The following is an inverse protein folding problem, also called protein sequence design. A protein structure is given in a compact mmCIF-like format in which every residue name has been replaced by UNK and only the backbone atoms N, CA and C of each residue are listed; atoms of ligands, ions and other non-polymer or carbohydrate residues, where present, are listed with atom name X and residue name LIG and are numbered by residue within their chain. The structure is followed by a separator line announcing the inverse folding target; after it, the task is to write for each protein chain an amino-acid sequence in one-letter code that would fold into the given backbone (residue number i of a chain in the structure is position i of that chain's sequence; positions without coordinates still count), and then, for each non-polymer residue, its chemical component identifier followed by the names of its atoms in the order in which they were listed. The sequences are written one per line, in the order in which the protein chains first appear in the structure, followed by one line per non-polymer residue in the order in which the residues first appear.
data_IF_136598590346
#
_entry.id   IF_136598590346
#
_cell.length_a   1.000
_cell.length_b   1.000
_cell.length_c   1.000
_cell.angle_alpha   90.00
_cell.angle_beta   90.00
_cell.angle_gamma   90.00
#
_symmetry.space_group_name_H-M   'P 1'
#
loop_
_entity.id
_entity.type
_entity.pdbx_description
1 polymer ?
#
# COMPACT_ATOMS: atom_id res chain seq x y z
N UNK A 1 20.72 -11.76 -0.11
CA UNK A 1 19.95 -11.42 -1.10
C UNK A 1 19.21 -10.16 -0.59
N UNK A 2 19.28 -9.02 -1.52
CA UNK A 2 18.08 -8.34 -1.14
C UNK A 2 16.43 -8.21 -0.93
N UNK A 3 15.99 -7.84 -0.40
CA UNK A 3 14.57 -7.73 -0.28
C UNK A 3 13.90 -6.79 -1.19
N UNK A 4 12.79 -7.35 -1.43
CA UNK A 4 11.59 -6.65 -2.51
C UNK A 4 10.99 -5.96 -2.02
N UNK A 5 10.43 -4.96 -2.34
CA UNK A 5 8.95 -4.44 -2.23
C UNK A 5 7.83 -4.13 -3.64
N UNK A 6 7.11 -4.88 -3.81
CA UNK A 6 5.85 -4.00 -4.76
C UNK A 6 5.19 -3.22 -4.47
N UNK A 7 5.47 -1.92 -4.78
CA UNK A 7 4.45 -1.06 -4.66
C UNK A 7 3.39 -0.66 -5.17
N UNK A 8 2.26 -0.59 -5.36
CA UNK A 8 0.78 -0.85 -6.15
C UNK A 8 0.27 0.72 -6.24
N UNK A 9 0.17 1.21 -7.06
CA UNK A 9 -0.50 2.59 -7.64
C UNK A 9 -1.77 2.62 -8.53
N UNK A 10 -2.38 3.12 -8.44
CA UNK A 10 -3.39 3.31 -9.60
C UNK A 10 -3.08 3.91 -10.53
N UNK A 11 -3.53 3.43 -11.89
CA UNK A 11 -3.14 4.11 -13.27
C UNK A 11 -3.46 5.47 -13.50
N UNK A 12 -3.84 6.54 -12.63
CA UNK A 12 -3.43 7.91 -12.29
C UNK A 12 -3.98 8.08 -11.10
N UNK A 13 -3.11 9.48 -10.56
CA UNK A 13 -3.45 10.31 -9.37
C UNK A 13 -3.47 9.28 -8.13
N UNK A 14 -1.92 8.89 -8.00
CA UNK A 14 -1.33 8.67 -6.80
C UNK A 14 -0.94 9.42 -6.29
N UNK A 15 -0.66 9.70 -4.45
CA UNK A 15 -0.37 10.64 -3.59
C UNK A 15 1.28 10.66 -4.06
N UNK A 16 1.94 11.24 -4.19
CA UNK A 16 3.35 11.54 -4.86
C UNK A 16 4.40 11.35 -3.39
N UNK A 17 3.72 12.19 -2.18
CA UNK A 17 4.40 11.96 -0.55
C UNK A 17 4.13 10.27 -0.70
N UNK A 18 3.04 9.82 -0.81
CA UNK A 18 2.93 8.60 0.03
C UNK A 18 3.68 7.28 -1.01
N UNK A 19 4.28 7.74 -2.19
CA UNK A 19 4.76 7.08 -2.99
C UNK A 19 6.10 6.83 -2.78
N UNK A 20 6.56 8.13 -3.35
CA UNK A 20 7.91 9.01 -3.34
C UNK A 20 8.90 8.67 -1.66
N UNK A 21 8.58 9.39 -0.94
CA UNK A 21 9.03 9.05 0.45
C UNK A 21 9.14 7.57 1.00
N UNK A 22 8.49 6.85 1.26
CA UNK A 22 8.56 5.07 1.63
C UNK A 22 9.57 4.64 0.35
N UNK A 23 9.19 5.03 -0.76
CA UNK A 23 10.65 4.26 -1.71
C UNK A 23 11.59 4.81 -1.54
N UNK A 24 11.82 6.00 -1.65
CA UNK A 24 13.18 6.42 -1.18
C UNK A 24 13.93 6.09 0.55
N UNK A 25 13.03 6.06 1.23
CA UNK A 25 13.40 5.02 2.45
C UNK A 25 13.79 3.82 1.99
N UNK A 26 13.17 2.68 1.53
CA UNK A 26 13.23 1.13 1.18
C UNK A 26 14.78 1.95 0.51
N UNK A 27 14.92 2.21 -0.81
CA UNK A 27 16.04 2.59 -1.67
C UNK A 27 17.23 2.61 -0.74
N UNK A 28 17.40 3.42 0.56
CA UNK A 28 18.61 4.12 1.11
C UNK A 28 18.71 2.80 2.01
N UNK A 29 17.82 2.10 2.41
CA UNK A 29 18.12 0.77 3.39
C UNK A 29 18.20 -0.48 2.45
N UNK A 30 18.67 -0.23 1.18
CA UNK A 30 19.20 -1.21 0.20
C UNK A 30 18.34 -2.19 -0.11
N UNK A 31 16.58 -1.83 0.22
CA UNK A 31 15.61 -2.77 -0.68
C UNK A 31 14.95 -2.03 -1.81
N UNK A 32 15.27 -3.23 -2.76
CA UNK A 32 14.46 -3.03 -4.23
C UNK A 32 13.00 -2.59 -4.06
N UNK A 33 12.73 -1.44 -4.85
CA UNK A 33 11.25 -1.43 -5.17
C UNK A 33 10.83 -1.36 -6.74
N UNK A 34 9.64 -2.28 -6.73
CA UNK A 34 8.99 -2.38 -7.99
C UNK A 34 7.47 -1.81 -8.27
N UNK A 35 7.61 -0.64 -9.40
CA UNK A 35 6.28 -0.04 -8.81
C UNK A 35 5.32 -1.08 -10.11
N UNK A 36 4.13 -1.17 -9.77
CA UNK A 36 2.83 -1.85 -10.44
C UNK A 36 1.99 -0.75 -10.42
N UNK A 37 1.32 -1.11 -11.38
CA UNK A 37 0.00 -0.91 -11.10
C UNK A 37 -1.15 -1.60 -12.24
N UNK A 38 -2.34 -1.29 -13.19
CA UNK A 38 -2.75 -1.76 -13.59
C UNK A 38 -2.44 -1.63 -15.11
N UNK A 39 -1.67 -0.92 -15.30
CA UNK A 39 -0.93 -0.60 -16.71
C UNK A 39 0.65 -0.67 -16.40
N UNK A 40 0.96 -0.87 -17.65
CA UNK A 40 2.92 -0.27 -17.40
C UNK A 40 2.81 1.26 -17.70
N UNK A 41 3.55 2.07 -18.14
CA UNK A 41 4.56 2.99 -18.50
C UNK A 41 4.56 4.36 -17.65
N UNK A 42 4.33 5.35 -17.77
CA UNK A 42 4.36 6.41 -17.09
C UNK A 42 3.01 7.22 -16.80
N UNK A 43 2.69 6.85 -15.31
CA UNK A 43 1.88 7.30 -14.71
C UNK A 43 1.98 8.45 -13.85
N UNK A 44 0.76 9.60 -13.97
CA UNK A 44 0.82 11.02 -12.91
C UNK A 44 -0.08 10.89 -12.08
N UNK A 45 0.46 11.61 -11.07
CA UNK A 45 0.10 12.03 -9.74
C UNK A 45 -0.94 12.66 -9.53
N UNK A 46 -1.31 13.56 -7.92
CA UNK A 46 -3.03 13.84 -7.56
C UNK A 46 -2.00 15.33 -7.76
N UNK A 47 -0.53 15.59 -7.56
CA UNK A 47 0.22 16.89 -7.94
C UNK A 47 0.55 17.09 -9.28
N UNK A 48 0.97 16.31 -10.49
CA UNK A 48 1.33 16.11 -11.35
C UNK A 48 2.53 15.71 -11.54
N UNK A 49 2.94 14.90 -10.70
CA UNK A 49 4.12 14.18 -10.10
C UNK A 49 3.80 13.01 -10.86
N UNK A 50 5.30 12.54 -11.71
CA UNK A 50 5.37 11.59 -12.19
C UNK A 50 6.19 10.09 -12.20
N UNK A 51 6.23 8.98 -12.46
CA UNK A 51 6.36 7.32 -12.13
C UNK A 51 6.43 6.62 -12.87
N UNK A 52 6.51 5.85 -13.32
CA UNK A 52 6.74 4.55 -13.87
C UNK A 52 6.48 3.37 -13.68
N UNK A 53 5.71 2.58 -14.36
CA UNK A 53 5.24 1.78 -13.62
C UNK A 53 5.31 0.21 -14.40
N UNK A 54 6.25 -0.72 -13.93
CA UNK A 54 7.28 -1.44 -14.45
C UNK A 54 6.42 -2.60 -14.90
N UNK A 55 5.28 -3.66 -14.01
CA UNK A 55 4.60 -4.25 -14.33
C UNK A 55 3.34 -4.66 -13.71
N UNK A 56 2.49 -4.89 -14.44
CA UNK A 56 1.37 -4.91 -13.67
C UNK A 56 0.67 -6.01 -12.55
N UNK A 57 0.42 -5.89 -12.13
CA UNK A 57 0.26 -5.93 -10.24
C UNK A 57 -0.30 -7.59 -10.56
N UNK A 58 -1.72 -7.82 -11.45
CA UNK A 58 -2.38 -9.16 -11.52
C UNK A 58 -1.26 -10.25 -12.67
N UNK A 59 -0.40 -9.75 -13.01
CA UNK A 59 0.79 -10.16 -13.18
C UNK A 59 1.97 -10.83 -12.78
N UNK A 60 1.98 -10.54 -11.84
CA UNK A 60 3.31 -11.09 -10.92
C UNK A 60 3.14 -12.18 -9.59
N UNK A 61 4.19 -12.78 -9.48
CA UNK A 61 3.95 -13.70 -8.65
C UNK A 61 4.48 -13.10 -7.23
N UNK A 62 3.43 -13.41 -6.21
CA UNK A 62 3.38 -12.88 -4.88
C UNK A 62 4.99 -13.20 -4.08
N UNK A 63 5.23 -14.39 -4.08
CA UNK A 63 6.42 -15.04 -3.78
C UNK A 63 8.04 -14.35 -4.08
N UNK A 64 7.80 -13.66 -5.37
CA UNK A 64 8.56 -13.01 -5.66
C UNK A 64 9.24 -11.71 -5.35
N UNK A 65 8.65 -10.96 -4.12
CA UNK A 65 8.52 -9.83 -3.08
C UNK A 65 8.14 -10.69 -1.91
N UNK A 66 8.77 -9.55 -0.99
CA UNK A 66 9.13 -9.89 0.42
C UNK A 66 8.07 -8.82 1.33
N UNK A 67 7.62 -7.90 0.50
CA UNK A 67 5.84 -6.93 0.66
C UNK A 67 5.05 -6.65 -0.52
N UNK A 68 4.09 -5.92 -0.23
CA UNK A 68 3.31 -5.05 -1.18
C UNK A 68 3.15 -4.11 -0.55
N UNK A 69 3.02 -2.81 -1.00
CA UNK A 69 2.37 -1.81 -0.31
C UNK A 69 1.42 -1.21 -1.02
N UNK A 70 0.26 -1.02 -0.72
CA UNK A 70 -0.88 0.06 -1.74
C UNK A 70 -0.72 0.59 -1.72
N UNK A 71 -0.46 2.17 -2.25
CA UNK A 71 -0.09 3.34 -1.88
C UNK A 71 -1.91 4.15 -2.41
N UNK A 72 -2.12 5.66 -1.70
CA UNK A 72 -3.16 6.04 -1.82
C UNK A 72 -3.30 7.02 -2.96
N UNK A 73 -4.20 7.76 -2.78
CA UNK A 73 -4.25 9.10 -3.91
C UNK A 73 -6.03 8.92 -4.32
N UNK A 74 -6.27 10.24 -5.17
CA UNK A 74 -7.58 10.32 -5.62
C UNK A 74 -8.11 8.99 -6.11
N UNK A 75 -7.14 8.72 -7.20
CA UNK A 75 -6.99 7.46 -7.95
C UNK A 75 -7.05 6.00 -7.32
N UNK A 76 -6.79 5.98 -6.32
CA UNK A 76 -7.55 4.30 -5.45
C UNK A 76 -8.59 4.23 -4.91
N UNK A 77 -9.32 5.19 -4.60
CA UNK A 77 -10.46 5.35 -4.29
C UNK A 77 -11.47 4.86 -5.91
N UNK A 78 -10.88 5.25 -6.97
CA UNK A 78 -11.88 5.17 -8.25
C UNK A 78 -11.12 3.85 -8.99
N UNK A 79 -10.27 3.42 -8.59
CA UNK A 79 -9.66 2.29 -9.75
C UNK A 79 -9.26 1.03 -9.07
N UNK A 80 -8.66 0.93 -7.52
CA UNK A 80 -8.21 -0.17 -6.67
C UNK A 80 -9.39 -0.65 -5.76
N UNK A 81 -9.92 0.48 -5.11
CA UNK A 81 -11.17 -0.57 -3.83
C UNK A 81 -11.93 -1.74 -4.48
N UNK A 82 -12.40 -1.17 -5.37
CA UNK A 82 -13.37 -2.13 -6.17
C UNK A 82 -12.53 -3.25 -7.34
N UNK A 83 -11.44 -3.12 -7.39
CA UNK A 83 -10.50 -4.11 -7.90
C UNK A 83 -10.25 -5.60 -7.47
N UNK A 84 -11.01 -6.34 -8.74
CA UNK A 84 -11.11 -7.89 -7.51
C UNK A 84 -9.95 -8.57 -8.10
N UNK A 85 -8.76 -8.10 -9.25
CA UNK A 85 -8.00 -8.66 -9.28
C UNK A 85 -6.71 -8.30 -8.10
N UNK A 86 -6.81 -6.94 -8.10
CA UNK A 86 -5.79 -6.60 -6.58
C UNK A 86 -6.12 -7.43 -5.03
N UNK A 87 -7.68 -7.17 -5.24
CA UNK A 87 -7.51 -7.80 -4.09
C UNK A 87 -7.74 -9.41 -3.73
N UNK A 88 -7.27 -9.68 -4.40
CA UNK A 88 -7.35 -11.18 -4.72
C UNK A 88 -5.78 -11.08 -4.62
N UNK A 89 -5.06 -10.97 -5.26
CA UNK A 89 -3.18 -10.53 -4.84
C UNK A 89 -3.21 -10.48 -3.71
N UNK A 90 -3.62 -9.40 -3.14
CA UNK A 90 -3.26 -9.02 -1.28
C UNK A 90 -3.94 -10.26 -0.98
N UNK A 91 -4.94 -11.19 -0.79
CA UNK A 91 -5.32 -12.27 -0.46
C UNK A 91 -4.00 -13.30 -0.57
N UNK A 92 -3.95 -13.33 -1.59
CA UNK A 92 -3.02 -14.06 -1.51
C UNK A 92 -1.43 -13.92 -1.48
N UNK A 93 -0.81 -12.88 -1.08
CA UNK A 93 -0.04 -12.31 -0.96
C UNK A 93 0.60 -12.63 0.52
N UNK A 94 -0.59 -12.08 1.21
CA UNK A 94 -0.74 -12.65 2.88
C UNK A 94 -0.98 -14.31 3.35
N UNK A 95 -1.52 -14.86 2.56
CA UNK A 95 -1.45 -16.34 2.72
C UNK A 95 -0.09 -17.02 2.17
N UNK A 96 0.96 -16.19 1.74
CA UNK A 96 1.91 -17.02 1.77
C UNK A 96 3.13 -16.07 2.04
N UNK A 97 2.51 -15.68 3.25
CA UNK A 97 3.58 -15.08 4.17
C UNK A 97 4.31 -13.57 3.67
N UNK A 98 3.94 -13.05 2.65
CA UNK A 98 4.48 -11.72 2.10
C UNK A 98 3.82 -10.53 3.38
N UNK A 99 4.59 -9.38 3.40
CA UNK A 99 3.94 -8.60 4.21
C UNK A 99 2.89 -7.61 3.54
N UNK A 100 2.10 -7.52 4.16
CA UNK A 100 1.07 -6.89 3.51
C UNK A 100 0.85 -5.50 3.65
N UNK A 101 0.76 -4.19 3.13
CA UNK A 101 0.76 -2.69 3.91
C UNK A 101 0.05 -1.92 2.93
N UNK A 102 -0.76 -1.14 3.37
CA UNK A 102 -1.23 -0.02 2.91
C UNK A 102 -1.00 1.47 3.36
N UNK A 103 -1.24 2.56 2.70
CA UNK A 103 -1.11 3.90 3.36
C UNK A 103 -2.86 4.75 2.72
N UNK A 104 -3.29 5.45 3.67
CA UNK A 104 -4.18 6.03 3.06
C UNK A 104 -5.74 5.58 2.81
N UNK A 105 -5.76 5.73 1.10
CA UNK A 105 -7.08 4.88 0.61
C UNK A 105 -6.06 3.32 0.49
N UNK A 106 -5.07 3.56 0.01
CA UNK A 106 -4.41 1.91 0.37
C UNK A 106 -4.58 1.25 1.28
N UNK A 107 -4.95 1.87 2.76
CA UNK A 107 -5.27 0.86 3.81
C UNK A 107 -6.58 0.28 3.62
N UNK A 108 -7.39 1.06 3.26
CA UNK A 108 -8.67 1.02 3.05
C UNK A 108 -8.92 -0.40 1.53
N UNK A 109 -7.80 -0.09 0.67
CA UNK A 109 -8.17 -1.00 0.03
C UNK A 109 -7.41 -2.89 0.96
N UNK A 110 -6.64 -2.73 1.20
CA UNK A 110 -6.10 -3.84 2.25
C UNK A 110 -7.39 -4.28 2.95
N UNK A 111 -8.14 -3.44 4.10
CA UNK A 111 -9.39 -3.73 4.43
C UNK A 111 -10.38 -4.65 3.49
N UNK A 112 -10.65 -3.90 2.64
CA UNK A 112 -11.36 -4.58 1.81
C UNK A 112 -11.38 -6.19 1.29
N UNK A 113 -10.08 -6.09 1.06
CA UNK A 113 -9.38 -7.86 0.57
C UNK A 113 -9.85 -8.29 1.99
N UNK A 114 -10.38 -8.16 3.33
CA UNK A 114 -11.09 -8.92 4.56
C UNK A 114 -9.64 -9.44 5.25
N UNK A 115 -8.31 -8.67 5.29
CA UNK A 115 -7.17 -8.81 5.65
C UNK A 115 -7.28 -8.46 7.02
N UNK A 116 -7.83 -7.54 7.36
CA UNK A 116 -8.36 -6.76 8.52
C UNK A 116 -9.13 -6.95 9.47
N UNK A 117 -9.73 -7.56 9.12
CA UNK A 117 -11.21 -8.02 10.37
C UNK A 117 -10.58 -7.93 11.35
N UNK A 118 -11.90 -7.32 12.62
CA UNK A 118 -11.59 -7.47 14.09
C UNK A 118 -10.16 -7.13 14.32
N UNK A 119 -9.50 -6.10 13.50
CA UNK A 119 -8.45 -5.49 14.08
C UNK A 119 -8.33 -4.17 13.61
N UNK A 120 -7.06 -3.29 14.14
CA UNK A 120 -6.79 -2.02 14.65
C UNK A 120 -6.11 -1.94 13.19
N UNK A 121 -6.37 -0.80 12.49
CA UNK A 121 -5.79 -0.28 11.55
C UNK A 121 -5.65 1.67 11.29
N UNK A 122 -5.11 1.73 10.49
CA UNK A 122 -5.38 3.63 10.55
C UNK A 122 -5.57 3.94 8.87
N UNK A 123 -5.65 4.73 8.38
CA UNK A 123 -6.15 5.61 7.36
C UNK A 123 -6.24 6.80 7.35
N UNK A 124 -6.20 7.56 5.95
CA UNK A 124 -6.20 8.92 6.06
C UNK A 124 -7.74 9.21 6.66
N UNK A 125 -7.88 10.45 7.61
CA UNK A 125 -9.30 10.68 8.43
C UNK A 125 -9.94 11.29 7.81
N UNK A 126 -10.41 10.82 7.37
CA UNK A 126 -11.83 11.66 6.18
C UNK A 126 -12.79 10.46 6.52
N UNK A 127 -14.05 11.01 6.36
CA UNK A 127 -15.16 10.24 6.82
C UNK A 127 -15.57 9.02 5.91
N UNK A 128 -14.83 9.55 4.54
CA UNK A 128 -15.36 7.91 3.16
C UNK A 128 -14.26 6.94 3.61
N UNK A 129 -13.16 7.07 3.90
CA UNK A 129 -12.56 6.12 4.52
C UNK A 129 -12.21 5.99 6.18
N UNK A 130 -12.61 6.31 7.01
CA UNK A 130 -12.96 5.65 7.82
C UNK A 130 -14.27 5.26 8.16
N UNK A 131 -15.52 5.52 7.15
CA UNK A 131 -16.67 4.53 6.83
C UNK A 131 -16.31 2.96 6.20
N UNK A 132 -15.35 3.10 5.20
CA UNK A 132 -15.33 2.08 4.70
C UNK A 132 -14.09 0.85 6.08
N UNK A 133 -13.43 1.64 6.70
CA UNK A 133 -12.65 0.35 7.66
C UNK A 133 -13.69 -0.33 8.22
N UNK A 134 -14.76 0.83 9.16
CA UNK A 134 -16.19 0.85 9.85
C UNK A 134 -16.81 -0.49 8.84
N UNK A 135 -17.29 -0.27 7.54
CA UNK A 135 -18.15 -1.40 6.93
C UNK A 135 -17.35 -3.06 7.15
N UNK A 136 -16.00 -2.62 6.89
CA UNK A 136 -15.28 -3.87 6.70
C UNK A 136 -14.76 -4.93 8.41
N UNK A 137 -15.53 -3.93 9.40
CA UNK A 137 -15.28 -4.77 11.00
C UNK A 137 -14.10 -4.22 11.25
N UNK A 138 -12.84 -3.41 10.81
CA UNK A 138 -11.54 -2.57 11.24
C UNK A 138 -12.15 -1.36 12.10
N UNK A 139 -11.16 -1.82 13.26
CA UNK A 139 -11.09 -0.66 14.07
C UNK A 139 -9.80 0.66 13.68
N UNK A 140 -10.72 1.74 13.82
CA UNK A 140 -9.49 2.95 13.30
C UNK A 140 -8.99 3.27 14.65
N UNK A 141 -7.79 3.71 14.17
CA UNK A 141 -6.62 4.07 15.26
C UNK A 141 -6.16 5.35 14.83
N UNK A 142 -6.31 6.40 15.21
CA UNK A 142 -5.87 7.69 14.95
C UNK A 142 -4.46 7.59 15.06
N UNK A 143 -3.85 6.86 14.74
CA UNK A 143 -1.76 7.37 14.89
C UNK A 143 -0.76 7.73 13.13
N UNK A 144 0.31 7.46 13.11
CA UNK A 144 0.40 7.75 11.70
C UNK A 144 -0.02 6.10 10.88
N UNK A 145 0.91 5.24 12.41
CA UNK A 145 0.89 3.78 11.77
C UNK A 145 0.53 3.40 12.50
N UNK A 146 -0.15 2.33 12.14
CA UNK A 146 -0.63 1.06 12.90
C UNK A 146 0.42 -0.31 12.08
N UNK A 147 1.34 -1.12 12.76
CA UNK A 147 2.20 -2.11 12.79
C UNK A 147 1.81 -3.31 13.03
N UNK A 148 0.98 -4.37 12.57
CA UNK A 148 0.88 -6.05 12.92
C UNK A 148 2.35 -6.62 12.72
N UNK A 149 2.44 -7.79 12.63
CA UNK A 149 3.69 -8.68 12.13
C UNK A 149 3.59 -8.78 10.58
N UNK A 150 2.32 -9.37 10.53
CA UNK A 150 2.06 -9.39 8.64
C UNK A 150 0.88 -8.37 8.20
N UNK A 151 0.91 -7.55 8.36
CA UNK A 151 -0.09 -5.89 8.16
C UNK A 151 0.80 -4.98 8.56
N UNK A 152 0.56 -3.59 7.40
CA UNK A 152 1.34 -2.33 8.59
C UNK A 152 0.69 -1.51 7.52
N UNK A 153 -0.62 -0.66 8.75
CA UNK A 153 -1.27 0.49 7.62
C UNK A 153 -0.55 2.02 8.07
N UNK A 154 -0.55 2.61 7.18
CA UNK A 154 -0.40 4.49 7.11
C UNK A 154 -1.94 5.10 6.84
N UNK A 155 -1.78 6.36 7.64
CA UNK A 155 -2.97 7.16 7.66
C UNK A 155 -2.82 8.02 6.20
N UNK A 156 -1.55 8.43 5.71
CA UNK A 156 -1.51 9.48 4.63
C UNK A 156 -0.23 10.54 4.51
N UNK A 157 -0.40 11.36 3.76
CA UNK A 157 0.71 11.98 3.51
C UNK A 157 1.62 12.34 4.70
N UNK A 158 1.00 12.90 5.69
CA UNK A 158 1.57 13.01 6.82
C UNK A 158 2.13 12.35 7.78
N UNK A 159 1.83 10.99 7.38
CA UNK A 159 2.39 9.79 7.95
C UNK A 159 3.68 8.92 7.29
N UNK A 160 3.88 9.27 6.09
CA UNK A 160 3.88 8.63 4.76
C UNK A 160 5.94 8.50 5.28
N UNK A 161 6.39 9.47 5.87
CA UNK A 161 7.72 8.88 6.44
C UNK A 161 7.95 8.20 6.92
N UNK A 162 7.28 7.99 8.17
CA UNK A 162 7.16 7.12 9.22
C UNK A 162 6.34 5.35 8.75
N UNK A 163 5.65 5.80 7.97
CA UNK A 163 5.24 4.72 6.98
C UNK A 163 6.81 3.67 6.57
N UNK A 164 7.08 4.79 5.55
CA UNK A 164 8.42 4.20 4.94
C UNK A 164 9.16 3.32 5.69
N UNK A 165 9.48 4.33 7.27
CA UNK A 165 10.71 3.60 8.16
C UNK A 165 10.43 2.31 8.66
N UNK A 166 8.94 2.32 9.20
CA UNK A 166 7.93 1.27 9.72
C UNK A 166 8.11 0.43 8.39
N UNK A 167 8.17 -0.06 7.24
CA UNK A 167 8.53 -1.20 6.36
C UNK A 167 9.91 -1.72 6.07
N UNK A 168 10.75 -0.55 6.42
CA UNK A 168 12.55 -0.58 6.83
C UNK A 168 12.76 -1.55 7.52
N UNK A 169 11.65 -1.43 8.84
CA UNK A 169 12.34 -2.34 10.54
C UNK A 169 11.77 -3.52 9.54
N UNK A 170 10.46 -3.46 9.31
CA UNK A 170 9.79 -4.93 9.14
C UNK A 170 10.51 -5.78 7.81
N UNK A 171 11.79 -5.68 7.43
CA UNK A 171 12.16 -5.97 6.05
C UNK A 171 13.40 -5.94 6.11
N UNK A 172 13.71 -5.66 7.73
CA UNK A 172 15.32 -5.48 8.15
C UNK A 172 15.79 -6.75 9.04
N UNK A 173 14.26 -6.94 9.44
CA UNK A 173 14.51 -8.11 10.77
C UNK A 173 14.40 -9.64 10.58
#
# INVERSE_FOLDING_TARGET
MSKKALFIIPPERFNEDELFQPKEALKNAGIDVTIASTKTGEITGDYQGKTNAEVIFSEVSATDYDAFAVIGGSGTNDHLWENQELLSCLKQAHKQNVLVTGICAGAVTVAKAGLLTGRKATCYPVDVQKNELKAHNVEYVEQHVIAHDDIITGDGPDGAKEFGKSLVEALSS
#
